data_IF_630871521016
#
_entry.id   IF_630871521016
#
_cell.length_a   1.000
_cell.length_b   1.000
_cell.length_c   1.000
_cell.angle_alpha   90.00
_cell.angle_beta   90.00
_cell.angle_gamma   90.00
#
_symmetry.space_group_name_H-M   'P 1'
#
loop_
_entity.id
_entity.type
_entity.pdbx_description
1 polymer ?
#
# COMPACT_ATOMS: atom_id res chain seq x y z
N UNK A 1 -2.58 -14.78 -31.89
CA UNK A 1 -2.02 -14.05 -30.46
C UNK A 1 -1.31 -14.59 -29.34
N UNK A 2 -0.06 -14.34 -28.72
CA UNK A 2 0.26 -14.72 -28.09
C UNK A 2 -0.59 -14.54 -26.38
N UNK A 3 -0.86 -15.23 -25.32
CA UNK A 3 -0.96 -14.88 -24.08
C UNK A 3 -0.74 -13.74 -23.61
N UNK A 4 0.81 -12.99 -23.57
CA UNK A 4 1.23 -12.31 -22.70
C UNK A 4 0.23 -10.99 -23.46
N UNK A 5 -0.15 -11.27 -24.65
CA UNK A 5 -0.56 -9.83 -25.72
C UNK A 5 -2.17 -9.59 -25.34
N UNK A 6 -2.76 -10.62 -24.45
CA UNK A 6 -3.88 -10.80 -24.44
C UNK A 6 -4.26 -10.03 -23.09
N UNK A 7 -3.55 -10.26 -21.97
CA UNK A 7 -3.74 -9.88 -20.29
C UNK A 7 -3.40 -8.18 -21.13
N UNK A 8 -2.45 -7.68 -21.71
CA UNK A 8 -2.01 -6.51 -22.17
C UNK A 8 -3.41 -5.45 -22.85
N UNK A 9 -3.69 -6.21 -23.93
CA UNK A 9 -4.81 -5.92 -24.64
C UNK A 9 -6.22 -5.19 -24.06
N UNK A 10 -6.51 -6.53 -23.10
CA UNK A 10 -7.65 -5.84 -22.46
C UNK A 10 -7.23 -5.41 -20.96
N UNK A 11 -6.49 -4.78 -20.52
CA UNK A 11 -6.16 -4.09 -19.76
C UNK A 11 -5.88 -2.30 -20.53
N UNK A 12 -5.65 -2.10 -21.29
CA UNK A 12 -5.52 -1.32 -22.28
C UNK A 12 -6.78 -0.55 -22.63
N UNK A 13 -7.79 -1.83 -22.80
CA UNK A 13 -9.19 -1.50 -23.50
C UNK A 13 -10.10 -1.58 -21.94
N UNK A 14 -9.97 -1.89 -21.04
CA UNK A 14 -10.75 -1.82 -19.78
C UNK A 14 -11.52 -0.38 -19.85
N UNK A 15 -11.23 0.72 -19.71
CA UNK A 15 -11.79 1.93 -19.54
C UNK A 15 -12.53 2.56 -20.47
N UNK A 16 -12.34 1.50 -21.76
CA UNK A 16 -13.01 1.94 -23.48
C UNK A 16 -14.14 1.32 -23.42
N UNK A 17 -14.57 -0.10 -23.00
CA UNK A 17 -15.28 -1.23 -22.94
C UNK A 17 -16.69 -0.58 -22.58
N UNK A 18 -17.96 -0.89 -23.85
CA UNK A 18 -19.19 -0.40 -23.94
C UNK A 18 -19.34 -1.57 -22.98
N UNK A 19 -20.34 -1.45 -21.56
CA UNK A 19 -21.05 -1.85 -21.04
C UNK A 19 -21.25 -3.76 -21.22
N UNK A 20 -22.24 -3.70 -22.73
CA UNK A 20 -22.35 -4.72 -23.42
C UNK A 20 -21.16 -6.16 -23.42
N UNK A 21 -19.67 -5.54 -23.79
CA UNK A 21 -18.68 -6.18 -23.76
C UNK A 21 -18.20 -6.51 -22.40
N UNK A 22 -18.10 -6.29 -21.45
CA UNK A 22 -17.61 -6.82 -20.35
C UNK A 22 -17.87 -7.88 -19.87
N UNK A 23 -19.11 -8.84 -20.32
CA UNK A 23 -18.86 -9.97 -19.90
C UNK A 23 -18.21 -10.82 -20.80
N UNK A 24 -18.19 -10.42 -21.82
CA UNK A 24 -16.81 -11.16 -22.74
C UNK A 24 -15.57 -10.91 -22.43
N UNK A 25 -14.89 -10.19 -22.24
CA UNK A 25 -14.24 -9.55 -21.64
C UNK A 25 -13.86 -10.52 -20.19
N UNK A 26 -14.89 -10.24 -19.41
CA UNK A 26 -14.61 -10.86 -18.55
C UNK A 26 -14.07 -12.67 -18.77
N UNK A 27 -15.16 -13.48 -19.57
CA UNK A 27 -14.66 -14.57 -20.05
C UNK A 27 -13.37 -14.81 -20.99
N UNK A 28 -12.89 -13.23 -21.14
CA UNK A 28 -11.52 -13.53 -22.00
C UNK A 28 -10.56 -13.50 -21.21
N UNK A 29 -10.39 -12.54 -19.77
CA UNK A 29 -10.07 -13.10 -18.49
C UNK A 29 -9.33 -14.16 -18.04
N UNK A 30 -10.71 -14.70 -17.86
CA UNK A 30 -10.98 -16.00 -17.22
C UNK A 30 -10.45 -17.28 -17.71
N UNK A 31 -10.46 -16.64 -19.44
CA UNK A 31 -9.27 -17.72 -19.90
C UNK A 31 -8.07 -17.71 -20.44
N UNK A 32 -7.18 -16.57 -19.37
CA UNK A 32 -5.90 -16.37 -19.87
C UNK A 32 -5.41 -17.58 -19.00
N UNK A 33 -4.45 -18.30 -18.67
CA UNK A 33 -3.82 -19.29 -18.89
C UNK A 33 -2.67 -19.11 -17.19
N UNK A 34 -2.18 -17.56 -17.67
CA UNK A 34 -1.47 -17.30 -17.44
C UNK A 34 -1.92 -16.24 -16.04
N UNK A 35 -1.23 -16.77 -14.24
CA UNK A 35 -1.57 -16.26 -13.63
C UNK A 35 -1.66 -14.64 -13.05
N UNK A 36 -0.32 -14.26 -13.55
CA UNK A 36 0.06 -13.39 -13.30
C UNK A 36 -0.44 -12.11 -14.18
N UNK A 37 -0.80 -12.32 -15.64
CA UNK A 37 -1.70 -12.19 -16.70
C UNK A 37 -3.03 -12.12 -16.33
N UNK A 38 -4.05 -12.79 -16.03
CA UNK A 38 -5.20 -13.41 -15.34
C UNK A 38 -5.21 -12.42 -14.24
N UNK A 39 -4.32 -12.18 -13.09
CA UNK A 39 -4.44 -11.10 -12.00
C UNK A 39 -4.69 -9.67 -12.11
N UNK A 40 -3.77 -9.15 -13.54
CA UNK A 40 -3.76 -7.91 -13.83
C UNK A 40 -4.86 -7.72 -14.73
N UNK A 41 -4.96 -8.24 -15.05
CA UNK A 41 -6.25 -8.13 -16.26
C UNK A 41 -7.53 -8.25 -15.81
N UNK A 42 -7.53 -8.71 -14.35
CA UNK A 42 -8.77 -8.74 -13.92
C UNK A 42 -8.96 -7.76 -12.71
N UNK A 43 -7.74 -7.17 -12.50
CA UNK A 43 -7.47 -5.90 -11.49
C UNK A 43 -8.19 -4.35 -12.47
N UNK A 44 -7.82 -4.99 -13.74
CA UNK A 44 -8.09 -3.87 -14.38
C UNK A 44 -9.52 -3.65 -15.08
N UNK A 45 -9.97 -4.62 -15.20
CA UNK A 45 -11.86 -4.78 -15.88
C UNK A 45 -12.33 -4.39 -14.16
N UNK A 46 -11.95 -4.65 -12.80
CA UNK A 46 -12.67 -4.75 -12.06
C UNK A 46 -13.30 -3.39 -11.51
N UNK A 47 -13.01 -2.47 -11.92
CA UNK A 47 -13.84 -0.44 -11.69
C UNK A 47 -15.09 -0.70 -12.92
N UNK A 48 -14.84 -1.61 -14.07
CA UNK A 48 -16.10 -0.95 -15.00
C UNK A 48 -16.71 -2.23 -14.81
N UNK A 49 -17.05 -3.65 -13.72
CA UNK A 49 -17.70 -4.40 -14.17
C UNK A 49 -18.89 -4.15 -13.33
N UNK A 50 -20.01 -4.09 -14.12
CA UNK A 50 -20.92 -4.42 -13.34
C UNK A 50 -21.31 -5.20 -12.35
N UNK A 51 -22.41 -4.64 -11.13
CA UNK A 51 -22.30 -5.70 -9.68
C UNK A 51 -22.89 -6.99 -10.29
N UNK A 52 -23.40 -7.11 -11.55
CA UNK A 52 -24.09 -8.96 -11.73
C UNK A 52 -22.81 -9.73 -12.15
N UNK A 53 -21.18 -8.75 -12.56
CA UNK A 53 -20.32 -9.68 -12.79
C UNK A 53 -19.31 -9.73 -11.63
N UNK A 54 -19.86 -9.11 -10.30
CA UNK A 54 -18.52 -9.08 -10.10
C UNK A 54 -18.35 -10.60 -8.83
N UNK A 55 -19.44 -11.45 -8.84
CA UNK A 55 -19.84 -13.09 -8.48
C UNK A 55 -18.56 -13.60 -9.10
N UNK A 56 -19.16 -13.50 -10.10
CA UNK A 56 -18.03 -14.30 -11.92
C UNK A 56 -16.53 -13.46 -11.98
N UNK A 57 -15.97 -12.65 -10.96
CA UNK A 57 -14.83 -11.94 -11.18
C UNK A 57 -13.96 -12.54 -9.53
N UNK A 58 -15.02 -12.31 -9.09
CA UNK A 58 -14.51 -13.25 -7.29
C UNK A 58 -14.24 -14.52 -7.66
N UNK A 59 -15.26 -15.59 -8.58
CA UNK A 59 -14.80 -17.43 -8.57
C UNK A 59 -13.57 -17.14 -9.46
N UNK A 60 -13.16 -16.23 -10.21
CA UNK A 60 -11.78 -15.65 -11.10
C UNK A 60 -10.56 -15.46 -10.46
N UNK A 61 -10.77 -14.51 -9.87
CA UNK A 61 -10.16 -14.69 -8.55
C UNK A 61 -9.28 -15.62 -7.79
N UNK A 62 -10.65 -16.19 -7.21
CA UNK A 62 -10.46 -17.72 -6.45
C UNK A 62 -9.72 -18.71 -6.96
N UNK A 63 -10.34 -19.02 -7.94
CA UNK A 63 -9.49 -19.99 -9.28
C UNK A 63 -7.87 -19.55 -9.12
N UNK A 64 -7.26 -18.71 -8.87
CA UNK A 64 -6.11 -18.62 -8.62
C UNK A 64 -4.71 -18.79 -8.12
N UNK A 65 -3.89 -20.00 -8.30
CA UNK A 65 -3.40 -21.01 -7.67
C UNK A 65 -2.52 -19.80 -6.71
N UNK A 66 -1.45 -19.15 -7.46
CA UNK A 66 -0.77 -18.65 -6.70
C UNK A 66 -1.41 -17.25 -5.67
N UNK A 67 -0.80 -17.02 -4.59
CA UNK A 67 -1.62 -16.74 -3.18
C UNK A 67 -1.09 -14.95 -3.22
N UNK A 68 -0.02 -14.70 -4.41
CA UNK A 68 -0.05 -13.47 -4.73
C UNK A 68 -0.82 -13.05 -5.70
N UNK A 69 -0.83 -13.40 -6.71
CA UNK A 69 -1.77 -12.90 -7.69
C UNK A 69 -3.07 -13.16 -7.21
N UNK A 70 -3.49 -14.13 -6.25
CA UNK A 70 -4.97 -13.79 -5.52
C UNK A 70 -5.04 -12.50 -5.38
N UNK A 71 -3.82 -12.41 -4.57
CA UNK A 71 -4.31 -11.15 -3.90
C UNK A 71 -4.38 -9.81 -4.70
N UNK A 72 -3.81 -9.44 -5.88
CA UNK A 72 -3.88 -8.59 -6.35
C UNK A 72 -4.86 -8.43 -7.13
N UNK A 73 -5.50 -9.63 -7.75
CA UNK A 73 -6.89 -9.31 -7.91
C UNK A 73 -8.34 -9.32 -7.16
N UNK A 74 -7.59 -9.82 -5.96
CA UNK A 74 -8.66 -9.31 -4.69
C UNK A 74 -8.90 -7.82 -4.30
N UNK A 75 -7.58 -7.42 -4.41
CA UNK A 75 -7.81 -5.50 -4.19
C UNK A 75 -7.61 -5.26 -5.20
N UNK A 76 -7.98 -5.45 -6.51
CA UNK A 76 -8.49 -4.84 -7.79
C UNK A 76 -9.83 -4.60 -7.53
N UNK A 77 -10.45 -5.89 -6.89
CA UNK A 77 -11.84 -5.99 -6.73
C UNK A 77 -12.65 -5.74 -5.72
N UNK A 78 -11.69 -5.46 -4.49
CA UNK A 78 -12.38 -5.17 -3.18
C UNK A 78 -13.18 -3.55 -3.13
N UNK A 79 -12.13 -2.83 -3.88
CA UNK A 79 -12.85 -1.33 -4.48
C UNK A 79 -14.45 -1.74 -5.16
N UNK A 80 -14.88 -2.23 -5.48
CA UNK A 80 -16.06 -2.52 -5.83
C UNK A 80 -16.83 -3.26 -5.57
N UNK A 81 -16.66 -3.81 -4.80
CA UNK A 81 -16.90 -5.41 -4.50
C UNK A 81 -18.50 -4.63 -3.42
N UNK A 82 -19.99 -5.21 -3.63
CA UNK A 82 -20.93 -4.73 -2.93
C UNK A 82 -20.53 -5.41 -1.38
N UNK A 83 -21.35 -5.12 -0.28
CA UNK A 83 -21.50 -5.50 0.82
C UNK A 83 -21.69 -6.85 1.02
N UNK A 84 -23.27 -7.42 0.23
CA UNK A 84 -23.19 -8.99 0.04
C UNK A 84 -22.57 -9.59 -0.14
N UNK A 85 -21.64 -9.48 -1.33
CA UNK A 85 -20.41 -10.48 -1.52
C UNK A 85 -19.19 -10.50 -0.33
N UNK A 86 -18.86 -9.37 0.33
CA UNK A 86 -17.85 -9.14 1.55
C UNK A 86 -17.41 -10.59 2.02
N UNK A 87 -18.66 -11.38 2.61
CA UNK A 87 -18.37 -12.32 3.35
C UNK A 87 -17.25 -13.31 2.32
N UNK A 88 -17.72 -13.50 1.30
CA UNK A 88 -17.45 -14.50 -0.08
C UNK A 88 -15.91 -13.68 -0.14
N UNK A 89 -15.37 -12.49 0.03
CA UNK A 89 -13.96 -12.07 -0.30
C UNK A 89 -13.28 -12.78 1.00
N UNK A 90 -13.82 -11.98 2.40
CA UNK A 90 -13.42 -11.94 3.41
C UNK A 90 -13.22 -13.76 3.76
N UNK A 91 -13.87 -14.80 3.27
CA UNK A 91 -13.47 -16.34 2.87
C UNK A 91 -12.27 -16.87 2.52
N UNK A 92 -12.54 -16.23 1.17
CA UNK A 92 -10.91 -16.50 0.47
C UNK A 92 -9.62 -15.82 1.10
N UNK A 93 -9.72 -14.24 1.67
CA UNK A 93 -8.78 -13.76 2.42
C UNK A 93 -8.39 -14.51 3.52
N UNK A 94 -8.82 -15.39 4.02
CA UNK A 94 -8.51 -15.96 5.35
C UNK A 94 -8.22 -17.28 5.46
N UNK A 95 -7.82 -18.01 4.15
CA UNK A 95 -7.32 -19.29 3.22
C UNK A 95 -5.79 -18.80 2.95
N UNK A 96 -5.62 -18.12 2.43
CA UNK A 96 -4.38 -17.25 2.14
C UNK A 96 -3.01 -17.33 3.77
N UNK A 97 -2.34 -17.86 2.72
CA UNK A 97 -0.96 -19.02 3.97
C UNK A 97 -0.07 -17.20 4.28
N UNK A 98 0.00 -16.85 3.25
CA UNK A 98 0.99 -15.74 3.12
C UNK A 98 0.54 -14.37 4.11
N UNK A 99 0.54 -14.32 5.24
CA UNK A 99 0.16 -13.18 5.57
C UNK A 99 0.28 -11.47 5.51
N UNK A 100 1.07 -11.54 4.61
CA UNK A 100 1.17 -9.99 4.04
C UNK A 100 0.56 -9.92 3.02
N UNK A 101 0.32 -10.90 2.30
CA UNK A 101 -0.57 -11.15 1.07
C UNK A 101 -2.09 -10.48 1.40
N UNK A 102 -2.44 -11.06 2.84
CA UNK A 102 -3.92 -10.96 3.56
C UNK A 102 -3.82 -10.31 4.09
N UNK A 103 -2.58 -9.64 4.65
CA UNK A 103 -2.75 -8.17 5.63
C UNK A 103 -3.26 -7.11 4.26
N UNK A 104 -2.49 -7.14 2.64
CA UNK A 104 -2.76 -5.93 2.03
C UNK A 104 -4.33 -6.34 1.42
N UNK A 105 -4.65 -7.32 0.94
CA UNK A 105 -6.56 -7.53 0.94
C UNK A 105 -7.22 -7.04 1.88
N UNK A 106 -6.64 -6.95 3.13
CA UNK A 106 -7.93 -6.82 4.34
C UNK A 106 -7.77 -5.14 4.19
N UNK A 107 -6.70 -4.41 4.46
CA UNK A 107 -5.94 -2.76 4.64
C UNK A 107 -6.95 -2.70 3.32
N UNK A 108 -6.90 -3.03 2.12
CA UNK A 108 -7.72 -2.54 0.86
C UNK A 108 -9.31 -2.67 1.39
N UNK A 109 -9.56 -3.75 2.09
CA UNK A 109 -10.74 -3.87 2.09
C UNK A 109 -11.60 -2.77 3.14
N UNK A 110 -10.82 -2.81 4.45
CA UNK A 110 -11.09 -1.81 5.23
C UNK A 110 -11.16 -0.61 5.05
N UNK A 111 -10.85 0.28 3.46
CA UNK A 111 -10.92 1.10 3.36
C UNK A 111 -11.88 1.58 2.80
N UNK A 112 -13.15 0.78 2.01
CA UNK A 112 -14.49 0.84 2.15
C UNK A 112 -15.39 -0.02 3.02
N UNK A 113 -14.88 -0.77 3.96
CA UNK A 113 -15.71 -1.50 4.96
C UNK A 113 -14.83 -1.85 6.60
N UNK A 114 -15.23 -0.60 7.24
CA UNK A 114 -14.49 -0.54 8.55
C UNK A 114 -14.32 -1.21 9.62
N UNK A 115 -15.76 -2.09 9.18
CA UNK A 115 -15.77 -2.88 10.43
C UNK A 115 -14.54 -4.48 9.80
N UNK A 116 -13.85 -4.56 9.24
CA UNK A 116 -13.04 -4.98 8.72
C UNK A 116 -11.57 -4.75 9.26
N UNK A 117 -11.54 -3.58 9.78
CA UNK A 117 -10.59 -2.98 10.21
C UNK A 117 -9.98 -3.41 11.28
N UNK A 118 -10.38 -4.10 12.03
CA UNK A 118 -10.36 -5.01 13.56
C UNK A 118 -9.08 -6.40 12.61
N UNK A 119 -9.69 -6.62 11.78
CA UNK A 119 -9.11 -8.19 10.84
C UNK A 119 -8.12 -7.34 10.29
N UNK A 120 -7.53 -6.63 9.71
CA UNK A 120 -6.54 -6.01 8.94
C UNK A 120 -5.49 -5.41 9.60
N UNK A 121 -5.82 -4.86 10.81
CA UNK A 121 -4.87 -4.29 11.87
C UNK A 121 -3.81 -6.36 12.53
N UNK A 122 -5.11 -6.68 12.95
CA UNK A 122 -4.71 -8.02 13.51
C UNK A 122 -3.46 -8.53 12.31
N UNK A 123 -3.87 -8.66 11.29
CA UNK A 123 -3.34 -9.40 10.30
C UNK A 123 -1.47 -8.49 10.15
N UNK A 124 -1.83 -7.22 9.68
CA UNK A 124 -0.88 -6.51 9.79
C UNK A 124 0.61 -6.40 11.32
N UNK A 125 0.28 -6.54 12.66
CA UNK A 125 0.56 -6.96 14.03
C UNK A 125 0.90 -8.48 13.60
N UNK A 126 0.89 -9.46 12.96
CA UNK A 126 0.88 -10.71 12.87
C UNK A 126 1.97 -11.11 11.79
N UNK A 127 2.03 -9.88 11.46
CA UNK A 127 3.10 -10.43 10.21
C UNK A 127 4.58 -10.84 10.70
N UNK A 128 5.57 -11.52 10.92
CA UNK A 128 7.12 -11.76 11.11
C UNK A 128 7.88 -11.16 10.66
N UNK A 129 8.07 -10.89 8.99
CA UNK A 129 9.01 -9.78 8.80
C UNK A 129 8.64 -8.43 9.17
N UNK A 130 9.68 -7.92 9.91
CA UNK A 130 9.50 -6.07 10.63
C UNK A 130 9.20 -5.16 9.39
N UNK A 131 10.13 -5.51 8.45
CA UNK A 131 10.04 -4.15 7.28
C UNK A 131 8.14 -4.55 6.50
N UNK A 132 7.96 -5.58 6.25
CA UNK A 132 6.24 -5.89 5.93
C UNK A 132 5.25 -5.66 6.95
N UNK A 133 5.51 -5.76 8.02
CA UNK A 133 5.07 -5.57 9.14
C UNK A 133 4.53 -4.12 9.38
N UNK A 134 5.83 -3.29 9.18
CA UNK A 134 5.55 -1.68 9.24
C UNK A 134 4.99 -1.20 7.76
N UNK A 135 5.07 -1.77 6.41
CA UNK A 135 4.68 -1.32 5.83
C UNK A 135 3.15 -1.70 5.65
N UNK A 136 2.66 -2.45 6.30
CA UNK A 136 0.97 -3.07 6.23
C UNK A 136 0.32 -2.29 7.47
N UNK A 137 1.21 -1.84 8.49
CA UNK A 137 0.99 -0.77 9.27
C UNK A 137 0.91 0.72 8.63
N UNK A 138 1.59 0.94 8.25
CA UNK A 138 1.84 2.13 7.66
C UNK A 138 0.60 2.53 6.20
N UNK A 139 0.35 1.63 5.60
CA UNK A 139 -1.19 1.86 5.19
C UNK A 139 -2.40 1.81 5.33
N UNK A 140 -2.94 1.66 6.84
CA UNK A 140 -3.37 1.63 7.64
C UNK A 140 -3.40 2.82 8.63
N UNK A 141 -2.67 3.97 8.43
CA UNK A 141 -2.92 4.90 8.63
C UNK A 141 -3.70 5.91 8.57
N UNK A 142 -3.71 6.11 7.24
CA UNK A 142 -5.17 6.47 6.89
C UNK A 142 -6.02 6.84 8.14
N UNK A 143 -6.73 5.35 7.97
CA UNK A 143 -8.03 4.95 8.88
C UNK A 143 -7.75 5.27 10.23
N UNK A 144 -6.12 4.93 10.78
CA UNK A 144 -6.34 4.04 12.11
C UNK A 144 -4.89 5.23 12.82
N UNK A 145 -4.76 6.44 12.81
CA UNK A 145 -3.59 7.71 13.07
C UNK A 145 -2.38 6.86 13.79
N UNK A 146 -3.14 6.14 15.23
CA UNK A 146 -2.13 5.76 15.87
C UNK A 146 -1.36 4.33 15.99
N UNK A 147 -1.65 4.42 14.96
CA UNK A 147 -0.70 3.17 14.17
C UNK A 147 0.46 3.95 13.95
N UNK A 148 1.13 5.11 13.78
CA UNK A 148 2.23 5.54 13.40
C UNK A 148 3.21 5.80 14.34
N UNK A 149 2.54 6.13 15.26
CA UNK A 149 3.56 5.62 16.92
C UNK A 149 4.36 4.23 17.12
N UNK A 150 3.56 3.31 16.72
CA UNK A 150 3.67 1.71 16.51
C UNK A 150 4.70 1.85 14.86
N UNK A 151 4.12 1.95 14.12
CA UNK A 151 5.24 1.70 12.79
C UNK A 151 6.86 3.26 13.41
N UNK A 152 6.61 4.04 13.92
CA UNK A 152 7.62 4.47 13.78
C UNK A 152 8.60 3.80 15.58
N UNK A 153 8.18 3.39 16.14
CA UNK A 153 8.80 2.14 17.32
C UNK A 153 8.90 0.93 16.78
N UNK A 154 8.63 0.38 16.26
CA UNK A 154 9.27 -0.51 14.96
C UNK A 154 10.09 -0.59 14.22
N UNK A 155 10.24 0.71 13.94
CA UNK A 155 11.25 1.18 13.01
C UNK A 155 12.95 1.68 14.33
N UNK A 156 12.68 1.75 14.90
CA UNK A 156 13.18 2.63 16.38
C UNK A 156 13.96 1.13 16.70
N UNK A 157 13.44 0.10 17.22
CA UNK A 157 13.97 -1.26 17.66
C UNK A 157 14.64 -2.41 16.66
N UNK A 158 14.59 -1.75 15.26
CA UNK A 158 15.39 -2.11 14.13
C UNK A 158 16.97 -2.29 14.85
N UNK A 159 17.54 -3.31 14.85
CA UNK A 159 18.99 -3.85 15.16
C UNK A 159 19.82 -2.76 13.83
N UNK A 160 19.73 -3.27 12.39
CA UNK A 160 20.12 -2.86 11.70
C UNK A 160 19.64 -1.22 10.98
N UNK A 161 20.81 -0.65 11.39
CA UNK A 161 20.78 0.73 10.74
C UNK A 161 19.88 0.99 9.11
N UNK A 162 20.93 0.36 8.32
CA UNK A 162 20.26 -0.06 7.15
C UNK A 162 18.59 0.18 6.87
N UNK A 163 18.25 -0.96 7.74
CA UNK A 163 17.02 -1.03 7.78
C UNK A 163 15.87 0.09 8.42
N UNK A 164 16.60 0.22 9.59
CA UNK A 164 15.85 1.34 10.28
C UNK A 164 16.03 2.63 9.22
N UNK A 165 16.94 2.82 8.54
CA UNK A 165 16.68 4.06 7.74
C UNK A 165 15.21 4.26 6.33
N UNK A 166 15.62 2.89 5.95
CA UNK A 166 14.64 2.28 4.86
C UNK A 166 13.20 2.40 5.93
N UNK A 167 12.61 2.04 6.62
CA UNK A 167 11.21 1.62 7.38
C UNK A 167 11.30 3.50 8.05
N UNK A 168 11.77 4.40 8.55
CA UNK A 168 11.70 5.79 8.24
C UNK A 168 11.63 6.79 7.72
N UNK A 169 12.12 6.26 6.47
CA UNK A 169 12.10 6.71 4.91
C UNK A 169 10.79 6.34 4.35
N UNK A 170 10.39 4.82 4.26
CA UNK A 170 8.87 4.49 4.16
C UNK A 170 8.07 5.26 4.63
N UNK A 171 8.10 5.48 5.98
CA UNK A 171 7.56 6.30 7.18
C UNK A 171 6.84 7.87 6.61
N UNK A 172 7.97 8.34 6.12
CA UNK A 172 7.86 9.91 5.98
C UNK A 172 7.39 9.88 4.57
N UNK A 173 7.48 8.99 3.61
CA UNK A 173 7.46 9.32 2.12
C UNK A 173 5.67 9.13 2.28
N UNK A 174 4.92 8.10 3.39
CA UNK A 174 3.68 8.45 3.18
C UNK A 174 2.76 9.46 4.47
N UNK A 175 3.98 10.17 4.78
CA UNK A 175 3.10 11.54 5.97
C UNK A 175 2.50 12.18 4.79
N UNK A 176 1.34 12.72 5.93
CA UNK A 176 0.63 13.53 5.28
C UNK A 176 0.41 15.17 6.38
N UNK A 177 0.94 16.17 5.86
CA UNK A 177 1.12 17.43 7.13
C UNK A 177 -0.52 16.85 7.79
N UNK A 178 -1.16 16.92 7.06
CA UNK A 178 -3.02 16.76 8.15
C UNK A 178 -2.86 15.69 8.84
N UNK A 179 -2.12 14.56 9.33
CA UNK A 179 -1.98 13.45 10.18
C UNK A 179 -0.96 13.32 11.05
N UNK A 180 0.07 14.56 10.80
CA UNK A 180 1.10 14.62 12.02
C UNK A 180 0.81 15.65 12.66
N UNK A 181 0.81 15.58 14.18
CA UNK A 181 1.04 16.69 15.20
C UNK A 181 2.22 16.96 15.39
N UNK A 182 2.42 18.03 16.12
CA UNK A 182 4.13 18.76 16.92
C UNK A 182 4.39 17.19 17.42
N UNK A 183 3.91 16.70 18.54
CA UNK A 183 4.63 15.61 19.07
C UNK A 183 4.99 14.74 18.48
N UNK A 184 4.37 14.17 17.39
CA UNK A 184 4.60 13.21 16.76
C UNK A 184 5.61 14.05 15.60
N UNK A 185 5.73 14.88 15.24
CA UNK A 185 6.76 14.98 14.40
C UNK A 185 8.25 15.32 15.05
N UNK A 186 8.39 16.31 16.84
CA UNK A 186 9.72 15.72 17.20
C UNK A 186 9.78 14.39 17.22
N UNK A 187 8.83 13.26 17.63
CA UNK A 187 9.79 12.03 17.46
C UNK A 187 10.41 11.78 16.14
N UNK A 188 9.84 11.53 15.44
CA UNK A 188 10.48 11.17 13.86
C UNK A 188 11.46 12.47 13.86
N UNK A 189 11.94 12.79 13.90
CA UNK A 189 13.32 14.14 13.90
C UNK A 189 14.23 13.69 14.93
N UNK A 190 13.67 13.28 16.02
CA UNK A 190 14.67 12.10 17.10
C UNK A 190 14.77 11.29 16.22
N UNK A 191 14.22 10.62 15.96
CA UNK A 191 14.23 9.50 15.21
C UNK A 191 15.66 9.16 14.26
N UNK A 192 15.26 10.14 13.17
CA UNK A 192 16.20 10.50 12.13
C UNK A 192 17.22 11.12 12.53
N UNK A 193 17.65 11.64 13.66
CA UNK A 193 18.50 12.18 14.22
C UNK A 193 19.80 10.84 14.55
N UNK A 194 19.09 9.95 14.58
CA UNK A 194 20.26 8.45 15.34
C UNK A 194 20.90 7.92 13.94
N UNK A 195 20.38 8.20 12.45
CA UNK A 195 20.50 7.77 11.37
C UNK A 195 22.34 8.51 11.20
N UNK A 196 22.92 7.73 10.42
CA UNK A 196 24.19 8.12 9.64
C UNK A 196 23.55 9.48 8.78
N UNK A 197 24.54 10.03 8.87
CA UNK A 197 24.76 11.52 7.45
C UNK A 197 23.92 11.36 6.00
N UNK A 198 24.66 9.71 5.81
CA UNK A 198 24.04 9.91 4.73
C UNK A 198 22.60 9.03 4.19
N UNK A 199 22.07 8.62 5.50
CA UNK A 199 20.55 8.16 5.29
C UNK A 199 19.72 9.39 5.93
N UNK A 200 20.45 9.81 6.81
CA UNK A 200 19.40 11.43 7.34
C UNK A 200 19.11 12.08 5.56
N UNK A 201 20.29 12.51 5.00
CA UNK A 201 20.23 13.92 3.99
C UNK A 201 19.49 12.91 2.96
N UNK A 202 19.19 12.08 2.80
CA UNK A 202 18.35 10.97 2.36
C UNK A 202 16.75 11.16 2.64
N UNK A 203 16.37 11.71 3.85
CA UNK A 203 15.08 11.76 4.26
C UNK A 203 14.57 13.53 4.29
N UNK A 204 15.48 14.34 3.85
CA UNK A 204 15.46 15.89 4.08
C UNK A 204 14.28 16.32 2.68
N UNK A 205 14.49 15.57 1.67
CA UNK A 205 13.85 16.66 1.00
C UNK A 205 11.94 15.73 1.08
N UNK A 206 11.81 14.73 1.59
CA UNK A 206 10.16 14.15 2.04
C UNK A 206 9.91 15.18 2.95
N UNK A 207 10.79 15.71 4.16
CA UNK A 207 10.37 16.31 5.05
C UNK A 207 9.88 17.52 5.34
N UNK A 208 10.70 18.36 3.97
CA UNK A 208 9.76 19.76 3.57
C UNK A 208 8.40 20.28 3.94
N UNK A 209 7.89 19.49 3.20
CA UNK A 209 5.97 19.69 3.88
C UNK A 209 6.03 19.83 4.79
N UNK A 210 6.85 19.05 5.82
CA UNK A 210 6.25 19.01 7.45
C UNK A 210 6.85 20.47 8.27
N UNK A 211 8.42 20.15 7.51
CA UNK A 211 9.19 21.67 8.00
C UNK A 211 8.73 22.91 7.95
N UNK A 212 7.62 22.88 6.26
CA UNK A 212 6.67 24.27 6.05
C UNK A 212 5.29 24.62 7.23
N UNK A 213 4.83 23.17 7.52
CA UNK A 213 3.89 22.90 7.98
C UNK A 213 4.13 23.40 9.40
N UNK A 214 5.27 23.07 10.19
CA UNK A 214 5.45 23.56 11.52
C UNK A 214 6.20 24.84 11.68
N UNK A 215 6.86 25.34 10.83
CA UNK A 215 7.84 26.36 10.86
C UNK A 215 8.00 27.48 9.66
N UNK A 216 7.21 27.08 8.75
CA UNK A 216 6.93 27.94 7.75
C UNK A 216 8.00 27.68 6.51
N UNK A 217 8.24 29.18 5.62
CA UNK A 217 9.32 28.59 4.14
C UNK A 217 10.25 29.33 4.85
N UNK A 218 10.73 30.05 5.75
CA UNK A 218 11.74 30.51 6.58
C UNK A 218 12.63 29.17 7.34
N UNK A 219 11.74 28.60 8.10
CA UNK A 219 12.07 27.38 8.55
C UNK A 219 13.37 26.42 7.26
N UNK A 220 12.49 26.29 6.58
CA UNK A 220 12.86 25.20 5.07
C UNK A 220 14.17 25.94 4.51
N UNK A 221 14.03 27.58 4.85
CA UNK A 221 15.23 28.38 4.27
C UNK A 221 16.69 28.21 4.91
N UNK A 222 16.25 28.15 6.15
CA UNK A 222 17.51 27.73 7.07
C UNK A 222 17.67 26.57 7.49
N UNK A 223 16.84 25.38 6.90
CA UNK A 223 17.00 24.09 6.91
C UNK A 223 18.15 23.83 5.66
N UNK A 224 17.84 24.48 4.79
CA UNK A 224 18.86 24.30 3.38
C UNK A 224 19.71 24.98 3.38
N UNK A 225 20.21 26.53 4.05
CA UNK A 225 21.39 26.50 4.42
C UNK A 225 22.34 25.91 5.51
N UNK A 226 22.01 25.46 6.60
CA UNK A 226 22.63 24.74 7.70
C UNK A 226 23.31 23.27 6.46
N UNK A 227 23.05 22.81 5.75
CA UNK A 227 23.07 21.58 5.08
C UNK A 227 23.77 22.18 4.06
N UNK A 228 23.91 23.34 3.49
CA UNK A 228 25.27 24.06 2.85
C UNK A 228 26.36 24.22 3.70
N UNK A 229 26.47 24.77 4.23
CA UNK A 229 27.42 25.35 5.52
C UNK A 229 28.17 23.73 6.02
N UNK A 230 26.89 23.31 6.29
CA UNK A 230 27.66 21.59 6.79
C UNK A 230 28.42 20.90 5.27
N UNK A 231 28.08 21.33 4.60
CA UNK A 231 28.69 20.60 3.44
C UNK A 231 29.86 21.73 2.87
N UNK A 232 30.01 22.65 3.41
CA UNK A 232 31.52 23.62 3.21
C UNK A 232 32.78 23.52 4.43
N UNK A 233 31.79 22.65 5.63
CA UNK A 233 33.40 22.28 6.50
C UNK A 233 34.10 21.42 6.46
N UNK A 234 33.71 20.36 4.87
CA UNK A 234 34.19 18.88 4.16
C UNK A 234 35.10 19.34 3.13
N UNK A 235 35.80 20.43 2.85
CA UNK A 235 37.16 19.99 1.69
C UNK A 235 37.62 19.78 2.03
#
# INVERSE_FOLDING_TARGET
MDEPCRGDALRALAPHLPQVLLPKALDCVIGISNELERAYALRALAPHLPKTLLPQALDCARGIPDEYFRAQALIGIASHVPETLLPQVLDCTRKMRSRYDRALVLIKLASHFPQVLPSALNCARGISNQEDRALALLALAPQVPNVLLEVLDFARAMESESRRAQALQHLIENLTPSVVDFPFWQQILYSLATLTRPNFIKTLPQLAPLITKFGGVEALRETVAAVEDVRRWWR
#
